data_IF_011924221209
#
_entry.id   IF_011924221209
#
_cell.length_a   1.000
_cell.length_b   1.000
_cell.length_c   1.000
_cell.angle_alpha   90.00
_cell.angle_beta   90.00
_cell.angle_gamma   90.00
#
_symmetry.space_group_name_H-M   'P 1'
#
loop_
_entity.id
_entity.type
_entity.pdbx_description
1 polymer ?
#
# COMPACT_ATOMS: atom_id res chain seq x y z
N UNK A 1 3.86 -17.27 -14.50
CA UNK A 1 4.97 -17.76 -13.82
C UNK A 1 5.38 -17.17 -12.47
N UNK A 2 5.09 -16.02 -12.29
CA UNK A 2 5.12 -15.32 -10.96
C UNK A 2 4.06 -15.87 -9.83
N UNK A 3 3.14 -15.67 -10.35
CA UNK A 3 1.84 -15.53 -9.97
C UNK A 3 1.75 -17.33 -9.33
N UNK A 4 2.44 -18.16 -10.24
CA UNK A 4 2.03 -19.58 -9.92
C UNK A 4 3.24 -19.89 -8.68
N UNK A 5 4.11 -18.96 -8.38
CA UNK A 5 5.04 -19.33 -7.16
C UNK A 5 4.74 -19.33 -5.86
N UNK A 6 3.26 -18.71 -5.55
CA UNK A 6 2.94 -18.36 -4.65
C UNK A 6 1.07 -18.29 -4.31
N UNK A 7 0.42 -19.14 -5.22
CA UNK A 7 -0.93 -19.15 -5.34
C UNK A 7 -1.28 -20.78 -4.59
N UNK A 8 -0.57 -21.54 -4.52
CA UNK A 8 -0.91 -22.53 -3.31
C UNK A 8 0.12 -22.29 -2.31
N UNK A 9 -0.75 -22.32 -1.25
CA UNK A 9 0.04 -22.72 -0.31
C UNK A 9 0.63 -24.60 -0.20
N UNK A 10 1.95 -24.97 0.15
CA UNK A 10 2.26 -25.64 0.45
C UNK A 10 1.99 -26.97 -1.10
N UNK A 11 2.92 -26.28 -2.19
CA UNK A 11 3.74 -27.48 -2.77
C UNK A 11 5.27 -27.33 -2.74
N UNK A 12 6.27 -27.71 -1.77
CA UNK A 12 7.35 -28.02 -1.44
C UNK A 12 8.37 -26.67 -2.13
N UNK A 13 8.13 -25.54 -1.98
CA UNK A 13 9.02 -24.23 -1.84
C UNK A 13 9.66 -23.83 -0.54
N UNK A 14 10.90 -24.08 -0.34
CA UNK A 14 11.18 -23.32 0.73
C UNK A 14 11.55 -22.05 0.97
N UNK A 15 10.73 -21.78 2.06
CA UNK A 15 10.56 -20.17 2.46
C UNK A 15 12.11 -19.22 2.31
N UNK A 16 13.02 -19.66 2.96
CA UNK A 16 14.46 -18.92 2.36
C UNK A 16 14.28 -18.70 0.82
N UNK A 17 14.40 -19.76 -0.16
CA UNK A 17 14.45 -19.62 -1.25
C UNK A 17 13.74 -18.60 -1.91
N UNK A 18 12.33 -18.91 -1.66
CA UNK A 18 11.59 -17.86 -2.07
C UNK A 18 11.66 -16.58 -1.45
N UNK A 19 12.27 -16.46 -0.22
CA UNK A 19 12.51 -14.75 0.19
C UNK A 19 13.58 -14.14 -0.65
N UNK A 20 14.80 -15.07 -0.74
CA UNK A 20 16.19 -14.97 -1.51
C UNK A 20 15.76 -14.35 -3.12
N UNK A 21 14.75 -15.35 -3.65
CA UNK A 21 14.02 -14.95 -5.11
C UNK A 21 13.31 -13.56 -5.07
N UNK A 22 12.07 -13.54 -4.20
CA UNK A 22 11.68 -12.45 -4.03
C UNK A 22 12.08 -10.92 -3.85
N UNK A 23 13.43 -10.71 -2.92
CA UNK A 23 14.29 -9.80 -2.81
C UNK A 23 14.87 -9.38 -4.53
N UNK A 24 15.26 -10.52 -4.71
CA UNK A 24 16.22 -10.23 -6.36
C UNK A 24 15.08 -9.78 -6.84
N UNK A 25 13.58 -9.77 -7.24
CA UNK A 25 12.77 -9.85 -7.83
C UNK A 25 12.59 -8.12 -7.83
N UNK A 26 12.13 -7.84 -6.40
CA UNK A 26 11.62 -6.74 -6.08
C UNK A 26 12.74 -5.52 -6.14
N UNK A 27 13.97 -6.00 -6.36
CA UNK A 27 15.12 -4.94 -6.58
C UNK A 27 15.80 -4.98 -8.10
N UNK A 28 15.08 -6.12 -8.88
CA UNK A 28 15.54 -6.19 -10.57
C UNK A 28 15.71 -4.27 -10.94
N UNK A 29 17.23 -4.77 -11.28
CA UNK A 29 17.04 -3.08 -12.52
C UNK A 29 16.53 -3.54 -13.71
N UNK A 30 15.66 -4.58 -14.29
CA UNK A 30 14.80 -4.70 -15.16
C UNK A 30 13.05 -4.36 -14.97
N UNK A 31 12.98 -2.76 -15.36
CA UNK A 31 11.96 -2.02 -15.26
C UNK A 31 10.55 -3.17 -15.73
N UNK A 32 10.68 -4.30 -16.45
CA UNK A 32 9.35 -5.16 -17.18
C UNK A 32 9.15 -5.81 -15.45
N UNK A 33 10.27 -7.12 -15.12
CA UNK A 33 10.58 -7.59 -13.77
C UNK A 33 9.84 -6.67 -12.86
N UNK A 34 10.05 -5.28 -12.65
CA UNK A 34 9.64 -4.52 -11.45
C UNK A 34 7.79 -4.38 -11.83
N UNK A 35 7.49 -4.03 -13.06
CA UNK A 35 5.85 -3.72 -13.24
C UNK A 35 5.20 -4.32 -13.02
N UNK A 36 5.91 -6.53 -13.44
CA UNK A 36 5.37 -7.04 -13.25
C UNK A 36 4.82 -7.61 -11.63
N UNK A 37 5.51 -7.29 -10.59
CA UNK A 37 5.30 -7.02 -8.96
C UNK A 37 4.73 -6.67 -8.48
N UNK A 38 3.48 -5.68 -9.39
CA UNK A 38 2.68 -5.18 -8.50
C UNK A 38 1.03 -6.61 -8.38
N UNK A 39 1.53 -7.31 -9.34
CA UNK A 39 0.03 -8.56 -9.90
C UNK A 39 0.83 -9.31 -8.56
N UNK A 40 1.72 -8.95 -7.39
CA UNK A 40 2.07 -10.20 -6.34
C UNK A 40 0.87 -9.66 -5.29
N UNK A 41 0.45 -8.49 -5.60
CA UNK A 41 -0.81 -8.27 -3.86
C UNK A 41 -1.96 -8.50 -4.81
N UNK A 42 -1.95 -10.18 -4.97
CA UNK A 42 -3.81 -10.21 -5.10
C UNK A 42 -4.51 -10.22 -3.74
N UNK A 43 -5.84 -10.88 -3.70
CA UNK A 43 -6.56 -10.77 -2.69
C UNK A 43 -6.59 -11.83 -1.46
N UNK A 44 -5.68 -12.89 -2.13
CA UNK A 44 -5.29 -13.97 -1.42
C UNK A 44 -3.79 -13.84 -0.49
N UNK A 45 -2.93 -13.00 -1.12
CA UNK A 45 -1.74 -12.39 -0.30
C UNK A 45 -1.91 -12.25 0.76
N UNK A 46 -2.84 -11.53 1.54
CA UNK A 46 -2.63 -10.80 2.72
C UNK A 46 -3.11 -11.70 3.77
N UNK A 47 -4.19 -12.94 3.30
CA UNK A 47 -4.08 -13.72 4.08
C UNK A 47 -2.80 -14.83 4.55
N UNK A 48 -1.93 -15.05 3.80
CA UNK A 48 -0.41 -15.69 3.56
C UNK A 48 -0.26 -15.16 4.98
N UNK A 49 0.49 -16.86 5.69
CA UNK A 49 1.40 -16.36 6.82
C UNK A 49 2.87 -15.63 6.67
N UNK A 50 2.78 -15.65 5.34
CA UNK A 50 4.40 -14.58 5.18
C UNK A 50 3.65 -13.41 4.40
N UNK A 51 2.80 -13.35 4.39
CA UNK A 51 2.46 -11.50 4.19
C UNK A 51 3.14 -10.63 4.36
N UNK A 52 3.37 -10.14 5.72
CA UNK A 52 3.48 -9.40 6.31
C UNK A 52 5.36 -9.03 6.15
N UNK A 53 6.11 -10.12 6.17
CA UNK A 53 7.63 -9.75 5.88
C UNK A 53 7.75 -9.79 4.38
N UNK A 54 6.97 -10.50 3.49
CA UNK A 54 7.11 -10.21 1.65
C UNK A 54 6.66 -8.55 1.69
N UNK A 55 5.68 -7.79 2.30
CA UNK A 55 5.27 -6.73 2.16
C UNK A 55 6.12 -5.86 2.69
N UNK A 56 6.46 -5.99 4.05
CA UNK A 56 7.86 -5.22 4.20
C UNK A 56 9.55 -5.17 3.24
N UNK A 57 9.13 -6.37 2.40
CA UNK A 57 10.56 -6.22 2.13
C UNK A 57 9.84 -5.50 0.79
N UNK A 58 8.62 -5.41 0.12
CA UNK A 58 8.44 -4.78 -0.67
C UNK A 58 8.39 -3.64 -1.11
N UNK A 59 7.77 -2.52 0.21
CA UNK A 59 7.52 -1.30 0.78
C UNK A 59 9.31 -0.78 0.86
N UNK A 60 9.91 -1.36 0.81
CA UNK A 60 11.23 -0.85 0.92
C UNK A 60 11.95 -0.92 -0.85
N UNK A 61 11.31 -1.21 -1.35
CA UNK A 61 11.96 -2.06 -2.62
C UNK A 61 11.92 -1.45 -3.90
N UNK A 62 13.05 -1.08 -5.01
CA UNK A 62 12.19 -0.45 -6.58
C UNK A 62 11.36 -1.11 -7.13
N UNK A 63 10.47 -1.93 -6.43
CA UNK A 63 9.12 -2.09 -7.46
C UNK A 63 8.56 -1.31 -6.81
N UNK A 64 7.96 -0.84 -5.69
CA UNK A 64 7.01 0.27 -5.08
C UNK A 64 6.62 1.25 -6.20
N UNK A 65 7.65 2.10 -6.94
CA UNK A 65 7.34 3.12 -7.53
C UNK A 65 6.68 3.17 -9.04
N UNK A 66 6.74 1.46 -9.15
CA UNK A 66 6.56 0.91 -10.80
C UNK A 66 4.85 0.80 -10.63
N UNK A 67 4.64 0.32 -9.34
CA UNK A 67 3.60 -0.67 -8.81
C UNK A 67 2.33 -0.07 -7.77
N UNK A 68 2.83 1.59 -7.15
CA UNK A 68 1.70 2.16 -6.94
C UNK A 68 0.52 1.98 -6.67
N UNK A 69 -0.14 2.20 -7.53
CA UNK A 69 -1.64 1.95 -8.22
C UNK A 69 -2.19 0.40 -8.06
N UNK A 70 -1.36 -0.33 -8.38
CA UNK A 70 -1.71 -2.24 -8.05
C UNK A 70 -1.65 -2.25 -6.47
N UNK A 71 -0.56 -2.19 -5.62
CA UNK A 71 -0.95 -1.81 -4.35
C UNK A 71 -1.76 -1.18 -3.25
N UNK A 72 -2.02 -0.33 -3.71
CA UNK A 72 -2.96 0.69 -2.98
C UNK A 72 -4.36 -0.02 -3.64
N UNK A 73 -4.67 -0.71 -4.52
CA UNK A 73 -5.88 -1.58 -5.12
C UNK A 73 -6.22 -2.73 -4.12
N UNK A 74 -5.07 -3.05 -4.16
CA UNK A 74 -4.94 -4.37 -3.61
C UNK A 74 -5.16 -4.34 -1.82
N UNK A 75 -4.83 -3.43 -1.05
CA UNK A 75 -5.24 -3.06 0.17
C UNK A 75 -6.68 -2.41 0.18
N UNK A 76 -7.68 -1.27 -0.87
CA UNK A 76 -8.85 -1.05 -0.31
C UNK A 76 -9.74 -2.44 -0.74
N UNK A 77 -9.30 -3.27 -1.48
CA UNK A 77 -9.75 -4.29 -2.17
C UNK A 77 -10.02 -5.28 -1.37
N UNK A 78 -9.28 -5.16 -0.12
CA UNK A 78 -8.85 -6.42 1.05
C UNK A 78 -9.41 -5.30 2.71
N UNK A 79 -10.45 -4.77 2.72
CA UNK A 79 -10.78 -4.34 4.47
C UNK A 79 -10.34 -4.65 5.47
N UNK A 80 -10.83 -6.43 5.29
CA UNK A 80 -10.85 -7.12 6.16
C UNK A 80 -9.01 -8.35 6.91
N UNK A 81 -8.66 -7.29 7.94
CA UNK A 81 -7.65 -8.01 8.04
C UNK A 81 -6.41 -7.02 8.21
N UNK A 82 -6.53 -5.97 7.44
CA UNK A 82 -5.46 -4.79 7.28
C UNK A 82 -5.43 -4.20 8.66
N UNK A 83 -5.51 -4.18 9.59
CA UNK A 83 -5.07 -4.22 11.15
C UNK A 83 -3.62 -4.57 11.27
N UNK A 84 -3.66 -5.63 10.81
CA UNK A 84 -1.95 -6.45 11.21
C UNK A 84 -0.95 -5.71 10.54
N UNK A 85 -1.53 -4.92 9.37
CA UNK A 85 -0.72 -4.35 8.24
C UNK A 85 -0.46 -2.38 8.45
N UNK A 86 -1.21 -1.84 9.51
CA UNK A 86 -1.45 -0.71 9.83
C UNK A 86 -0.21 -0.14 9.26
N UNK A 87 1.54 -0.61 10.15
CA UNK A 87 2.20 0.45 10.20
C UNK A 87 2.88 -0.14 9.23
N UNK A 88 2.97 -0.85 8.28
CA UNK A 88 3.15 -1.04 6.95
C UNK A 88 3.05 -0.46 6.23
N UNK A 89 1.54 -0.07 5.96
CA UNK A 89 0.78 0.28 4.92
C UNK A 89 1.47 2.17 5.29
N UNK A 90 1.26 2.75 6.57
CA UNK A 90 1.66 3.99 7.02
C UNK A 90 3.15 4.40 6.57
N UNK A 91 4.20 3.33 6.37
CA UNK A 91 5.17 3.46 5.91
C UNK A 91 5.06 3.63 4.70
N UNK A 92 4.05 2.58 3.85
CA UNK A 92 4.14 2.60 2.01
C UNK A 92 3.85 4.38 1.97
N UNK A 93 2.61 4.68 2.59
CA UNK A 93 2.32 6.01 2.00
C UNK A 93 3.25 6.94 2.12
N UNK A 94 4.15 6.99 3.25
CA UNK A 94 5.35 7.81 3.49
C UNK A 94 6.42 7.81 2.34
N UNK A 95 6.40 6.24 1.77
CA UNK A 95 7.41 6.36 0.99
C UNK A 95 6.98 6.72 -0.15
N UNK A 96 5.69 6.64 -1.05
CA UNK A 96 4.85 6.73 -2.02
C UNK A 96 4.79 9.03 -1.64
N UNK A 97 4.41 9.08 -1.18
CA UNK A 97 4.70 10.65 -0.93
C UNK A 97 5.67 11.07 -0.79
N UNK A 98 7.12 11.04 -0.33
CA UNK A 98 8.04 10.80 -0.66
C UNK A 98 8.81 11.46 -2.07
N UNK A 99 7.80 10.23 -2.94
CA UNK A 99 8.48 9.85 -4.40
C UNK A 99 7.87 11.56 -5.37
N UNK A 100 8.33 12.67 -4.51
CA UNK A 100 7.52 13.88 -5.24
C UNK A 100 8.40 14.26 -6.37
N UNK A 101 8.46 14.01 -7.20
CA UNK A 101 8.91 14.41 -8.44
C UNK A 101 7.40 14.98 -9.42
N UNK A 102 7.61 15.59 -10.06
CA UNK A 102 6.21 16.09 -10.39
C UNK A 102 5.50 15.59 -11.82
N UNK A 103 6.16 14.63 -12.15
CA UNK A 103 5.77 13.49 -13.39
C UNK A 103 5.16 12.83 -12.60
N UNK A 104 5.55 12.31 -11.25
CA UNK A 104 4.49 11.25 -10.85
C UNK A 104 3.21 11.03 -10.47
N UNK A 105 3.50 12.79 -9.78
CA UNK A 105 1.57 13.49 -9.00
C UNK A 105 1.00 13.51 -10.59
N UNK A 106 1.52 13.82 -11.97
CA UNK A 106 0.19 13.70 -12.72
C UNK A 106 -0.13 12.19 -12.79
N UNK A 107 0.22 11.00 -12.18
CA UNK A 107 -0.30 9.49 -12.96
C UNK A 107 -0.51 9.11 -11.75
N UNK A 108 -0.56 9.51 -9.65
CA UNK A 108 -0.40 9.29 -8.98
C UNK A 108 -2.20 8.97 -8.62
N UNK A 109 -2.68 8.16 -8.29
CA UNK A 109 -3.99 7.61 -8.03
C UNK A 109 -4.52 8.29 -6.72
N UNK A 110 -4.24 9.03 -6.80
CA UNK A 110 -4.54 10.16 -5.62
C UNK A 110 -5.94 9.79 -4.82
N UNK A 111 -7.13 9.20 -5.25
CA UNK A 111 -8.60 8.60 -4.70
C UNK A 111 -7.75 7.94 -4.24
N UNK A 112 -7.29 6.28 -4.80
CA UNK A 112 -6.96 5.48 -4.17
C UNK A 112 -5.79 5.36 -2.70
N UNK A 113 -4.80 6.64 -2.68
CA UNK A 113 -4.31 6.99 -1.45
C UNK A 113 -5.41 7.27 -0.09
N UNK A 114 -6.27 8.35 -1.01
CA UNK A 114 -7.12 8.56 0.07
C UNK A 114 -8.20 7.33 0.75
N UNK A 115 -8.52 6.72 -0.07
CA UNK A 115 -9.06 6.12 -0.05
C UNK A 115 -8.32 4.67 1.71
N UNK A 116 -7.19 4.59 0.93
CA UNK A 116 -6.47 3.92 1.89
C UNK A 116 -6.17 4.13 3.21
N UNK A 117 -5.92 5.85 3.20
CA UNK A 117 -5.96 6.61 4.28
C UNK A 117 -7.18 6.86 5.18
N UNK A 118 -8.21 6.55 4.66
CA UNK A 118 -9.51 6.46 5.33
C UNK A 118 -9.78 5.13 5.51
N UNK A 119 -9.62 3.91 5.45
CA UNK A 119 -9.69 2.76 6.28
C UNK A 119 -8.77 2.43 7.09
N UNK A 120 -7.70 3.17 7.02
CA UNK A 120 -6.69 3.11 8.32
C UNK A 120 -7.14 3.83 9.14
N UNK A 121 -7.77 4.80 9.04
CA UNK A 121 -8.12 5.88 10.20
C UNK A 121 -9.82 5.11 10.71
N UNK A 122 -10.35 4.89 9.87
CA UNK A 122 -11.89 4.28 10.19
C UNK A 122 -11.65 3.16 11.54
N UNK A 123 -10.51 2.09 10.57
CA UNK A 123 -10.05 0.89 11.48
C UNK A 123 -9.45 1.66 12.95
N UNK A 124 -8.44 2.60 13.22
CA UNK A 124 -8.03 2.97 14.35
C UNK A 124 -9.03 3.61 15.34
N UNK A 125 -9.67 3.73 14.40
CA UNK A 125 -11.21 4.93 15.59
C UNK A 125 -11.67 3.54 15.92
N UNK A 126 -12.18 2.57 14.98
CA UNK A 126 -12.97 1.33 16.23
C UNK A 126 -12.27 0.17 17.05
N UNK A 127 -10.65 0.70 16.66
CA UNK A 127 -9.49 0.00 17.51
C UNK A 127 -9.19 0.68 18.84
N UNK A 128 -9.61 1.86 19.11
CA UNK A 128 -9.04 2.92 19.93
C UNK A 128 -7.16 2.97 19.83
N UNK A 129 -6.97 2.74 18.70
CA UNK A 129 -5.56 3.50 18.26
C UNK A 129 -5.47 5.07 17.73
N UNK A 130 -5.14 5.44 18.90
CA UNK A 130 -4.72 6.99 18.54
C UNK A 130 -3.57 7.11 18.17
N UNK A 131 -2.35 6.37 18.37
CA UNK A 131 -1.36 6.31 17.57
C UNK A 131 -1.58 6.36 16.21
N UNK A 132 -1.67 5.41 15.18
CA UNK A 132 -1.97 5.20 14.26
C UNK A 132 -3.16 6.68 13.77
N UNK A 133 -4.56 6.47 14.10
CA UNK A 133 -5.14 7.90 14.18
C UNK A 133 -4.28 9.58 13.96
N UNK A 134 -3.93 9.25 15.10
CA UNK A 134 -2.31 10.55 14.75
C UNK A 134 -1.38 10.06 12.97
N UNK A 135 -1.05 9.48 12.52
CA UNK A 135 -0.11 8.65 11.86
C UNK A 135 -1.12 9.62 10.37
N UNK A 136 -2.11 9.05 10.68
CA UNK A 136 -3.66 9.27 9.33
C UNK A 136 -3.76 10.53 8.73
N UNK A 137 -3.84 11.85 10.43
CA UNK A 137 -3.98 12.60 10.16
C UNK A 137 -2.50 13.24 9.60
N UNK A 138 -1.50 12.71 9.78
CA UNK A 138 -0.16 13.44 9.86
C UNK A 138 -0.17 13.46 7.90
N UNK A 139 -0.64 12.15 7.34
CA UNK A 139 -0.73 12.15 6.16
C UNK A 139 -1.80 13.04 4.85
N UNK A 140 -2.70 13.09 5.75
CA UNK A 140 -3.91 14.17 5.31
C UNK A 140 -2.85 15.63 5.07
N UNK A 141 -2.61 15.74 6.04
CA UNK A 141 -2.03 17.27 6.17
C UNK A 141 -0.90 17.56 5.20
N UNK A 142 -0.08 16.74 4.81
CA UNK A 142 1.01 16.30 3.68
C UNK A 142 0.48 16.15 2.52
N UNK A 143 -1.04 15.14 2.08
CA UNK A 143 -1.68 16.10 0.84
C UNK A 143 -2.12 16.99 0.45
N UNK A 144 -2.72 17.74 1.55
CA UNK A 144 -3.66 18.62 1.47
C UNK A 144 -2.03 20.25 1.10
N UNK A 145 -0.81 19.68 2.21
CA UNK A 145 0.23 20.70 1.25
C UNK A 145 0.50 20.78 0.07
N UNK A 146 0.45 19.86 -0.25
CA UNK A 146 1.02 19.13 -1.66
C UNK A 146 -0.18 20.20 -2.96
N UNK A 147 -1.18 20.58 -2.79
CA UNK A 147 -1.64 21.85 -3.87
C UNK A 147 -1.91 21.43 -4.66
N UNK A 148 -2.58 20.11 -4.34
CA UNK A 148 -3.01 19.41 -6.17
C UNK A 148 -4.63 20.08 -5.96
N UNK A 149 -5.72 19.96 -7.09
CA UNK A 149 -7.04 19.88 -7.40
C UNK A 149 -7.52 18.86 -6.12
N UNK A 150 -7.16 18.28 -5.58
CA UNK A 150 -7.16 17.64 -4.25
C UNK A 150 -8.06 18.01 -3.04
N UNK A 151 -7.94 19.75 -3.07
CA UNK A 151 -8.63 20.25 -2.14
C UNK A 151 -10.64 20.07 -2.31
N UNK A 152 -10.86 20.39 -3.57
CA UNK A 152 -12.20 20.09 -4.26
C UNK A 152 -12.78 18.43 -3.81
N UNK A 153 -12.26 17.59 -3.62
CA UNK A 153 -13.01 16.24 -3.59
C UNK A 153 -13.03 15.85 -1.87
N UNK A 154 -12.01 16.66 -1.33
CA UNK A 154 -11.32 16.25 -0.31
C UNK A 154 -12.53 16.95 0.79
N UNK A 155 -12.90 18.51 0.66
CA UNK A 155 -13.81 18.96 1.47
C UNK A 155 -14.87 18.57 1.25
N UNK A 156 -15.60 17.93 -0.14
CA UNK A 156 -16.64 17.26 0.33
C UNK A 156 -16.93 15.68 0.88
N UNK A 157 -16.08 15.40 0.46
CA UNK A 157 -15.99 13.88 1.83
C UNK A 157 -15.50 13.56 3.34
N UNK A 158 -14.59 15.02 3.79
CA UNK A 158 -14.95 15.88 5.07
C UNK A 158 -16.18 15.42 5.64
N UNK A 159 -17.16 16.68 4.56
CA UNK A 159 -18.01 17.18 5.27
C UNK A 159 -18.79 16.19 5.65
N UNK A 160 -19.11 14.91 4.91
CA UNK A 160 -19.85 13.97 4.88
C UNK A 160 -19.44 12.77 5.81
N UNK A 161 -18.19 12.72 6.28
CA UNK A 161 -17.63 11.77 7.19
C UNK A 161 -18.11 12.28 8.91
N UNK A 162 -17.96 14.08 8.73
CA UNK A 162 -18.26 14.65 10.14
C UNK A 162 -19.22 15.48 10.56
N UNK A 163 -20.50 14.69 10.01
CA UNK A 163 -21.68 14.92 10.64
C UNK A 163 -22.67 14.05 10.43
N UNK A 164 -22.40 13.09 10.35
CA UNK A 164 -23.06 11.47 11.04
C UNK A 164 -22.41 11.08 12.48
#
# INVERSE_FOLDING_TARGET
MITQFLGDDTKGYDHSKMKQIFEILVNSKNEEILKKMGRFFNQKFWSKRYAREFFKMYIQSNALDHNVYNVLHSIEGNSIGMAQFSDLIIIMIKNILKLKTQDLMSNLDTDAITRVIQQLYDQAENDDDDETLGYCLDMWDELLASNHSFIRNMTEKLDQGLLN
#
